data_IF_829704291126
#
_entry.id   IF_829704291126
#
_cell.length_a   1.000
_cell.length_b   1.000
_cell.length_c   1.000
_cell.angle_alpha   90.00
_cell.angle_beta   90.00
_cell.angle_gamma   90.00
#
_symmetry.space_group_name_H-M   'P 1'
#
loop_
_entity.id
_entity.type
_entity.pdbx_description
1 polymer ?
#
# COMPACT_ATOMS: atom_id res chain seq x y z
N UNK A 1 15.01 6.09 -6.50
CA UNK A 1 14.18 6.99 -6.02
C UNK A 1 14.66 7.62 -4.99
N UNK A 2 15.11 8.87 -5.03
CA UNK A 2 15.84 10.02 -4.08
C UNK A 2 15.32 10.11 -2.80
N UNK A 3 16.01 10.28 -2.18
CA UNK A 3 15.25 10.39 -0.29
C UNK A 3 14.12 11.09 -0.83
N UNK A 4 13.14 9.71 0.07
CA UNK A 4 12.09 10.38 0.97
C UNK A 4 12.20 11.26 1.84
N UNK A 5 11.24 12.04 2.05
CA UNK A 5 11.24 12.48 3.32
C UNK A 5 10.21 11.49 4.11
N UNK A 6 10.70 11.38 5.41
CA UNK A 6 10.49 10.48 6.46
C UNK A 6 9.95 11.26 7.82
N UNK A 7 9.50 12.33 7.08
CA UNK A 7 8.54 13.49 8.42
C UNK A 7 7.49 12.77 8.26
N UNK A 8 7.15 12.30 9.94
CA UNK A 8 6.11 12.60 10.61
C UNK A 8 4.39 13.02 9.89
N UNK A 9 3.66 12.14 9.19
CA UNK A 9 2.43 12.48 8.72
C UNK A 9 2.14 13.08 7.17
N UNK A 10 3.06 12.78 6.36
CA UNK A 10 3.46 12.49 5.13
C UNK A 10 3.07 11.32 5.11
N UNK A 11 2.57 10.92 3.70
CA UNK A 11 2.38 9.77 3.12
C UNK A 11 2.27 10.08 1.28
N UNK A 12 3.19 9.02 1.39
CA UNK A 12 3.84 9.13 -0.51
C UNK A 12 2.12 8.42 -1.19
N UNK A 13 2.12 8.94 -2.49
CA UNK A 13 1.26 8.24 -3.44
C UNK A 13 1.66 7.81 -4.84
N UNK A 14 1.65 6.31 -4.59
CA UNK A 14 2.34 6.05 -6.26
C UNK A 14 1.65 5.48 -7.76
N UNK A 15 1.87 5.93 -8.56
CA UNK A 15 1.33 5.16 -9.61
C UNK A 15 1.40 4.27 -9.68
N UNK A 16 1.21 3.81 -10.83
CA UNK A 16 0.84 1.84 -11.28
C UNK A 16 2.22 1.50 -11.52
N UNK A 17 2.81 2.79 -12.45
CA UNK A 17 4.05 2.33 -13.37
C UNK A 17 5.39 2.41 -12.98
N UNK A 18 5.17 2.77 -10.76
CA UNK A 18 6.49 2.67 -9.96
C UNK A 18 6.30 1.82 -9.19
N UNK A 19 5.73 0.76 -9.21
CA UNK A 19 5.69 -0.64 -8.29
C UNK A 19 7.17 -1.21 -7.84
N UNK A 20 7.86 -0.15 -7.01
CA UNK A 20 9.27 -1.40 -6.60
C UNK A 20 8.75 -2.04 -5.08
N UNK A 21 8.53 -3.04 -5.11
CA UNK A 21 8.58 -4.18 -4.17
C UNK A 21 9.68 -4.05 -2.61
N UNK A 22 10.70 -4.20 -2.94
CA UNK A 22 11.91 -3.72 -2.31
C UNK A 22 12.05 -2.68 -1.50
N UNK A 23 11.93 -1.71 -2.38
CA UNK A 23 11.39 -0.02 -1.41
C UNK A 23 10.43 0.06 -1.02
N UNK A 24 9.17 -0.88 -1.29
CA UNK A 24 7.93 -1.03 0.21
C UNK A 24 8.48 -1.57 1.09
N UNK A 25 9.31 -2.95 1.01
CA UNK A 25 9.77 -2.78 2.30
C UNK A 25 10.59 -2.75 2.76
N UNK A 26 11.26 -1.31 2.63
CA UNK A 26 11.95 -0.92 2.58
C UNK A 26 11.48 0.17 3.84
N UNK A 27 10.34 1.03 2.67
CA UNK A 27 9.25 1.97 3.72
C UNK A 27 8.81 1.26 4.82
N UNK A 28 8.22 0.10 4.81
CA UNK A 28 7.23 -0.37 5.52
C UNK A 28 7.94 -0.53 7.09
N UNK A 29 9.65 -1.59 6.70
CA UNK A 29 10.88 -0.87 7.80
C UNK A 29 11.00 -0.11 8.75
N UNK A 30 11.03 1.11 7.97
CA UNK A 30 11.74 2.67 8.13
C UNK A 30 10.16 3.47 8.73
N UNK A 31 8.94 2.86 8.70
CA UNK A 31 7.68 3.71 8.86
C UNK A 31 7.39 4.95 8.35
N UNK A 32 7.53 4.64 6.75
CA UNK A 32 7.63 5.75 5.77
C UNK A 32 5.60 5.37 5.22
N UNK A 33 4.79 6.04 5.60
CA UNK A 33 3.53 5.93 4.89
C UNK A 33 3.96 6.09 3.07
N UNK A 34 2.98 5.29 2.68
CA UNK A 34 2.69 5.05 1.50
C UNK A 34 1.30 4.42 0.63
N UNK A 35 0.93 5.17 -0.21
CA UNK A 35 -0.28 4.22 -1.01
C UNK A 35 0.17 4.10 -2.79
N UNK A 36 -0.15 2.64 -2.69
CA UNK A 36 0.28 2.55 -4.14
C UNK A 36 -0.83 1.50 -4.75
N UNK A 37 -0.99 2.38 -6.33
CA UNK A 37 -2.17 1.18 -7.05
C UNK A 37 -1.23 -0.27 -7.67
N UNK A 38 -1.96 -1.19 -7.19
CA UNK A 38 -1.73 -2.33 -7.30
C UNK A 38 -1.89 -2.72 -9.07
N UNK A 39 -1.30 -3.73 -9.71
CA UNK A 39 -1.55 -4.37 -11.10
C UNK A 39 -2.46 -5.48 -11.15
N UNK A 40 -3.46 -5.21 -11.74
CA UNK A 40 -4.84 -6.24 -11.64
C UNK A 40 -4.19 -7.56 -11.64
N UNK A 41 -2.78 -8.14 -12.04
CA UNK A 41 -2.67 -9.38 -11.95
C UNK A 41 -1.77 -9.39 -10.84
N UNK A 42 -1.62 -8.64 -9.67
CA UNK A 42 -0.96 -9.09 -8.67
C UNK A 42 -1.37 -10.14 -7.58
N UNK A 43 -0.61 -11.16 -7.05
CA UNK A 43 -0.84 -12.31 -6.42
C UNK A 43 -0.88 -11.36 -4.78
N UNK A 44 -2.04 -11.80 -4.26
CA UNK A 44 -2.33 -11.30 -2.92
C UNK A 44 -2.73 -12.46 -2.19
N UNK A 45 -2.20 -12.74 -0.88
CA UNK A 45 -2.53 -13.79 0.22
C UNK A 45 -2.83 -12.74 1.57
N UNK A 46 -3.55 -12.51 1.71
CA UNK A 46 -4.90 -11.97 2.73
C UNK A 46 -4.28 -13.07 4.11
N UNK A 47 -4.05 -12.06 5.13
CA UNK A 47 -3.74 -12.33 6.47
C UNK A 47 -4.75 -12.16 7.18
N UNK A 48 -5.55 -11.27 6.74
CA UNK A 48 -6.55 -10.66 8.04
C UNK A 48 -7.45 -10.15 6.69
N UNK A 49 -8.90 -10.29 6.82
CA UNK A 49 -9.90 -9.45 5.86
C UNK A 49 -11.14 -8.93 7.20
N UNK A 50 -11.43 -7.76 6.83
CA UNK A 50 -12.66 -7.02 7.87
C UNK A 50 -13.12 -6.76 7.26
N UNK A 51 -14.43 -6.31 8.46
CA UNK A 51 -15.71 -6.31 7.60
C UNK A 51 -15.92 -5.27 6.83
N UNK A 52 -16.48 -5.05 5.53
CA UNK A 52 -16.84 -3.96 4.73
C UNK A 52 -18.21 -3.77 4.58
N UNK A 53 -18.99 -2.36 4.97
CA UNK A 53 -20.08 -1.74 5.09
C UNK A 53 -21.14 -2.55 3.18
N UNK A 54 -22.47 -2.88 3.77
CA UNK A 54 -23.09 -4.00 2.26
C UNK A 54 -23.07 -2.79 1.43
N UNK A 55 -23.57 -1.47 1.67
CA UNK A 55 -24.02 -0.04 1.16
C UNK A 55 -22.57 0.39 0.93
N UNK A 56 -20.89 0.22 1.16
CA UNK A 56 -19.90 0.68 0.53
C UNK A 56 -19.74 1.02 -0.83
N UNK A 57 -18.65 1.76 -1.73
CA UNK A 57 -17.74 1.49 -2.56
C UNK A 57 -16.67 0.86 -2.66
N UNK A 58 -16.40 0.35 -1.38
CA UNK A 58 -15.05 -0.45 -1.18
C UNK A 58 -15.55 -2.07 -1.87
N UNK A 59 -15.08 -3.57 -2.18
CA UNK A 59 -14.90 -4.16 -2.80
C UNK A 59 -14.19 -5.43 -2.02
N UNK A 60 -13.51 -5.13 -1.03
CA UNK A 60 -12.55 -5.72 -0.13
C UNK A 60 -11.84 -4.60 0.34
N UNK A 61 -11.61 -5.37 2.08
CA UNK A 61 -10.12 -4.58 2.90
C UNK A 61 -9.90 -6.01 3.50
N UNK A 62 -8.72 -5.93 3.47
CA UNK A 62 -7.47 -6.82 3.71
C UNK A 62 -6.37 -6.17 4.32
N UNK A 63 -6.07 -7.16 5.59
CA UNK A 63 -4.49 -7.21 5.83
C UNK A 63 -3.37 -8.34 5.12
N UNK A 64 -3.02 -7.93 3.80
CA UNK A 64 -1.48 -8.53 3.14
C UNK A 64 -0.05 -8.59 4.27
#
# INVERSE_FOLDING_TARGET
MEELVDESGVTYIFDRGYIDYAAFDRYNREGILFVTRLKSNTHLEPLEAYDVPAESVVSADWRV
#
